data_IF_384910079967
#
_entry.id   IF_384910079967
#
_cell.length_a   1.000
_cell.length_b   1.000
_cell.length_c   1.000
_cell.angle_alpha   90.00
_cell.angle_beta   90.00
_cell.angle_gamma   90.00
#
_symmetry.space_group_name_H-M   'P 1'
#
loop_
_entity.id
_entity.type
_entity.pdbx_description
1 polymer ?
#
# COMPACT_ATOMS: atom_id res chain seq x y z
N UNK A 1 13.16 15.93 -7.44
CA UNK A 1 11.92 16.92 -7.01
C UNK A 1 12.16 18.20 -7.31
N UNK A 2 11.81 19.10 -8.18
CA UNK A 2 11.73 19.78 -8.80
C UNK A 2 11.49 21.15 -8.21
N UNK A 3 10.84 21.07 -7.30
CA UNK A 3 10.58 22.15 -6.67
C UNK A 3 12.19 22.72 -5.46
N UNK A 4 12.81 21.92 -5.49
CA UNK A 4 13.90 21.96 -4.06
C UNK A 4 15.25 21.68 -5.06
N UNK A 5 15.35 21.67 -6.05
CA UNK A 5 16.42 20.91 -7.18
C UNK A 5 16.47 22.04 -8.61
N UNK A 6 16.01 22.49 -8.77
CA UNK A 6 15.91 23.51 -10.18
C UNK A 6 16.83 24.86 -9.87
N UNK A 7 15.90 25.28 -8.85
CA UNK A 7 16.41 26.68 -8.23
C UNK A 7 16.56 27.14 -6.75
N UNK A 8 17.21 27.78 -6.42
CA UNK A 8 17.46 27.62 -5.21
C UNK A 8 18.30 29.07 -5.02
N UNK A 9 17.71 29.65 -3.99
CA UNK A 9 17.85 31.23 -3.61
C UNK A 9 19.80 30.85 -2.79
N UNK A 10 20.35 32.16 -3.22
CA UNK A 10 21.64 32.39 -3.27
C UNK A 10 21.53 33.30 -1.97
N UNK A 11 22.01 33.38 -0.42
CA UNK A 11 21.82 34.29 0.36
C UNK A 11 22.80 35.80 0.21
N UNK A 12 23.37 35.48 0.03
CA UNK A 12 24.83 36.91 -0.58
C UNK A 12 24.18 37.61 -1.35
N UNK A 13 23.13 37.28 -2.11
CA UNK A 13 23.14 38.01 -3.07
C UNK A 13 21.73 38.33 -2.92
N UNK A 14 21.14 38.32 -1.81
CA UNK A 14 19.80 38.82 -1.23
C UNK A 14 19.73 40.11 -0.89
N UNK A 15 19.04 41.08 -1.33
CA UNK A 15 19.11 42.58 -1.00
C UNK A 15 18.15 42.33 0.97
N UNK A 16 19.15 42.85 1.44
CA UNK A 16 18.98 42.93 3.33
C UNK A 16 16.87 43.87 3.48
N UNK A 17 16.50 44.59 2.20
CA UNK A 17 14.91 44.88 2.67
C UNK A 17 14.39 43.77 1.62
N UNK A 18 14.84 42.90 1.02
CA UNK A 18 13.88 42.18 0.29
C UNK A 18 13.82 40.69 0.86
N UNK A 19 14.79 40.25 1.98
CA UNK A 19 15.00 38.82 3.12
C UNK A 19 14.17 38.50 3.43
N UNK A 20 13.03 39.32 3.91
CA UNK A 20 11.79 38.87 4.30
C UNK A 20 10.62 38.09 3.45
N UNK A 21 11.27 38.63 2.09
CA UNK A 21 10.10 38.34 1.16
C UNK A 21 10.40 37.04 -0.32
N UNK A 22 12.22 37.30 0.29
CA UNK A 22 12.52 36.48 -0.58
C UNK A 22 11.77 35.15 -0.86
N UNK A 23 11.71 34.10 -0.08
CA UNK A 23 10.82 32.49 -0.64
C UNK A 23 10.01 32.86 -1.55
N UNK A 24 8.79 33.86 -1.22
CA UNK A 24 7.80 33.82 -2.24
C UNK A 24 8.20 34.84 -3.44
N UNK A 25 9.30 35.40 -3.54
CA UNK A 25 9.81 35.86 -4.85
C UNK A 25 10.18 34.43 -5.66
N UNK A 26 11.01 33.84 -4.64
CA UNK A 26 11.90 32.45 -5.39
C UNK A 26 10.46 31.46 -6.43
N UNK A 27 9.49 31.28 -5.33
CA UNK A 27 8.39 30.71 -5.02
C UNK A 27 7.62 31.26 -6.61
N UNK A 28 7.37 32.67 -6.71
CA UNK A 28 6.85 33.04 -7.80
C UNK A 28 7.06 33.05 -9.21
N UNK A 29 8.47 32.86 -9.23
CA UNK A 29 9.39 32.29 -10.48
C UNK A 29 9.05 31.27 -10.79
N UNK A 30 9.33 30.16 -10.06
CA UNK A 30 8.83 28.90 -10.35
C UNK A 30 7.42 28.66 -10.58
N UNK A 31 6.87 29.06 -10.22
CA UNK A 31 5.20 28.89 -10.66
C UNK A 31 5.09 29.58 -12.06
N UNK A 32 5.49 31.32 -12.47
CA UNK A 32 5.53 31.21 -13.81
C UNK A 32 6.00 30.32 -14.37
N UNK A 33 7.25 29.87 -14.39
CA UNK A 33 8.65 29.11 -15.15
C UNK A 33 7.59 27.39 -15.58
N UNK A 34 6.77 27.17 -14.96
CA UNK A 34 5.90 26.10 -14.90
C UNK A 34 5.04 26.26 -16.10
N UNK A 35 4.15 27.65 -15.69
CA UNK A 35 3.42 28.12 -16.66
C UNK A 35 4.05 28.34 -18.04
N UNK A 36 4.90 28.91 -18.02
CA UNK A 36 5.68 28.85 -19.10
C UNK A 36 6.11 27.81 -20.16
N UNK A 37 6.66 26.79 -19.45
CA UNK A 37 7.06 25.79 -20.07
C UNK A 37 5.38 24.51 -20.53
N UNK A 38 4.20 25.09 -20.04
CA UNK A 38 3.14 24.65 -20.11
C UNK A 38 2.70 25.28 -21.56
N UNK A 39 3.01 26.09 -22.26
CA UNK A 39 3.14 27.37 -23.17
C UNK A 39 2.31 28.54 -23.40
N UNK A 40 1.67 28.52 -22.10
CA UNK A 40 1.09 29.85 -21.16
C UNK A 40 1.76 31.08 -21.31
N UNK A 41 1.47 32.09 -21.61
CA UNK A 41 2.58 33.06 -21.37
C UNK A 41 1.71 33.89 -20.28
N UNK A 42 3.01 34.66 -19.19
CA UNK A 42 2.45 35.64 -17.82
C UNK A 42 2.01 36.74 -18.85
N UNK A 43 0.64 37.48 -18.40
CA UNK A 43 0.26 38.72 -18.50
C UNK A 43 0.82 39.80 -17.99
N UNK A 44 1.46 40.22 -18.44
CA UNK A 44 2.37 41.70 -18.43
C UNK A 44 1.76 42.77 -18.19
N UNK A 45 1.36 43.53 -17.58
CA UNK A 45 0.96 45.23 -17.18
C UNK A 45 2.09 45.60 -17.08
N UNK A 46 2.03 47.50 -17.98
CA UNK A 46 3.02 48.40 -17.40
C UNK A 46 3.24 48.62 -15.73
N UNK A 47 1.46 48.42 -15.16
CA UNK A 47 2.08 48.52 -14.06
C UNK A 47 2.24 48.28 -12.90
N UNK A 48 2.83 46.52 -13.29
CA UNK A 48 3.74 45.59 -12.65
C UNK A 48 5.25 46.20 -12.47
N UNK A 49 5.66 47.12 -13.16
CA UNK A 49 6.45 47.78 -12.96
C UNK A 49 7.08 47.99 -11.22
N UNK A 50 8.19 47.15 -10.81
CA UNK A 50 9.03 47.15 -9.83
C UNK A 50 9.30 48.87 -9.53
N UNK A 51 9.23 49.78 -8.74
CA UNK A 51 10.33 50.52 -8.50
C UNK A 51 10.99 50.63 -6.93
N UNK A 52 12.12 50.80 -6.98
CA UNK A 52 12.74 51.02 -5.60
C UNK A 52 11.56 52.34 -4.95
N UNK A 53 11.55 51.61 -3.03
CA UNK A 53 10.89 52.85 -2.76
C UNK A 53 11.26 52.93 -1.66
N UNK A 54 11.06 53.54 -0.11
CA UNK A 54 11.62 53.32 1.27
C UNK A 54 10.20 52.45 2.05
N UNK A 55 9.25 53.32 1.42
CA UNK A 55 8.13 52.33 1.75
C UNK A 55 8.16 50.92 1.48
N UNK A 56 8.30 49.80 2.19
CA UNK A 56 8.22 48.33 2.22
C UNK A 56 6.77 48.08 1.53
N UNK A 57 5.94 48.71 1.36
CA UNK A 57 4.31 48.26 1.38
C UNK A 57 4.10 48.82 -0.07
N UNK A 58 4.81 49.72 -0.84
CA UNK A 58 4.25 49.87 -2.46
C UNK A 58 5.21 48.89 -3.12
N UNK A 59 6.27 48.22 -3.16
CA UNK A 59 6.63 46.81 -3.42
C UNK A 59 6.10 45.47 -2.83
N UNK A 60 5.93 45.56 -1.80
CA UNK A 60 5.57 44.03 -1.19
C UNK A 60 4.12 44.11 -1.57
N UNK A 61 2.86 44.80 -1.70
CA UNK A 61 1.91 44.63 -2.34
C UNK A 61 2.07 44.22 -4.07
N UNK A 62 2.84 44.80 -4.33
CA UNK A 62 2.73 44.39 -6.07
C UNK A 62 3.73 42.77 -6.16
N UNK A 63 4.62 42.45 -5.36
CA UNK A 63 5.48 41.25 -4.60
C UNK A 63 4.02 39.61 -4.99
N UNK A 64 3.19 40.74 -4.19
CA UNK A 64 2.06 39.70 -3.54
C UNK A 64 0.99 39.45 -4.50
N UNK A 65 0.66 40.45 -4.67
CA UNK A 65 -0.56 40.23 -5.91
C UNK A 65 0.34 39.24 -7.20
N UNK A 66 1.82 39.53 -7.36
CA UNK A 66 2.19 38.87 -8.60
C UNK A 66 2.02 36.93 -8.03
N UNK A 67 2.71 36.86 -7.34
CA UNK A 67 2.09 35.62 -6.36
C UNK A 67 1.01 35.26 -6.38
N UNK A 68 0.50 36.04 -5.88
CA UNK A 68 -1.21 35.22 -5.87
C UNK A 68 -1.70 34.86 -7.55
N UNK A 69 -1.45 35.70 -7.98
CA UNK A 69 -1.73 35.47 -10.20
C UNK A 69 -1.06 34.56 -10.39
N UNK A 70 0.47 34.11 -10.22
CA UNK A 70 0.83 33.52 -10.52
C UNK A 70 0.71 31.68 -9.87
N UNK A 71 0.11 31.79 -9.00
CA UNK A 71 -0.61 31.18 -7.84
C UNK A 71 -1.92 30.48 -8.43
N UNK A 72 -2.53 31.05 -8.78
CA UNK A 72 -3.75 31.49 -9.19
C UNK A 72 -4.30 30.48 -10.52
N UNK A 73 -3.14 30.84 -11.20
CA UNK A 73 -2.89 30.75 -12.40
C UNK A 73 -2.18 29.08 -12.84
N UNK A 74 -1.24 28.86 -12.09
CA UNK A 74 -1.16 27.46 -12.14
C UNK A 74 -1.84 26.37 -11.08
N UNK A 75 -2.76 27.01 -10.27
CA UNK A 75 -3.92 25.75 -9.93
C UNK A 75 -4.92 25.70 -11.08
N UNK A 76 -5.51 26.83 -11.68
CA UNK A 76 -6.33 26.10 -12.37
C UNK A 76 -5.71 25.38 -14.02
N UNK A 77 -4.60 25.64 -14.09
CA UNK A 77 -4.01 24.68 -14.96
C UNK A 77 -3.91 23.39 -14.38
N UNK A 78 -3.46 23.12 -13.46
CA UNK A 78 -3.75 21.82 -13.02
C UNK A 78 -4.87 21.35 -12.40
N UNK A 79 -5.73 22.00 -12.34
CA UNK A 79 -7.29 21.42 -12.07
C UNK A 79 -8.06 21.53 -13.11
N UNK A 80 -7.93 22.02 -13.97
CA UNK A 80 -8.76 22.70 -15.47
C UNK A 80 -8.30 21.74 -16.44
N UNK A 81 -7.01 22.45 -16.90
CA UNK A 81 -6.18 21.71 -17.89
C UNK A 81 -5.76 20.30 -18.08
N UNK A 82 -5.18 19.88 -16.93
CA UNK A 82 -4.37 18.81 -16.83
C UNK A 82 -5.21 17.61 -15.94
N UNK A 83 -6.40 17.92 -16.03
CA UNK A 83 -7.25 17.18 -14.57
C UNK A 83 -6.99 16.51 -13.27
N UNK A 84 -5.85 16.91 -12.48
CA UNK A 84 -5.08 16.62 -11.56
C UNK A 84 -6.56 15.77 -10.75
N UNK A 85 -7.59 16.25 -10.50
CA UNK A 85 -8.48 15.63 -9.62
C UNK A 85 -9.08 13.91 -10.17
N UNK A 86 -9.02 14.17 -11.90
CA UNK A 86 -9.05 13.09 -12.41
C UNK A 86 -8.20 11.87 -12.14
N UNK A 87 -6.75 12.53 -12.19
CA UNK A 87 -5.34 11.55 -11.92
C UNK A 87 -5.52 10.89 -10.81
N UNK A 88 -5.57 11.62 -9.45
CA UNK A 88 -5.71 11.07 -8.35
C UNK A 88 -6.58 10.05 -8.07
N UNK A 89 -8.19 10.36 -8.66
CA UNK A 89 -8.97 9.68 -8.76
C UNK A 89 -8.71 7.85 -9.04
N UNK A 90 -7.96 8.02 -10.24
CA UNK A 90 -7.52 6.96 -10.90
C UNK A 90 -6.49 6.24 -10.05
N UNK A 91 -5.71 7.02 -9.84
CA UNK A 91 -4.50 6.70 -8.45
C UNK A 91 -5.32 5.97 -7.75
N UNK A 92 -5.95 6.15 -6.75
CA UNK A 92 -6.91 5.73 -6.00
C UNK A 92 -7.99 4.13 -6.38
N UNK A 93 -8.35 4.32 -7.35
CA UNK A 93 -8.90 3.03 -8.08
C UNK A 93 -7.97 2.01 -8.41
N UNK A 94 -6.53 2.40 -9.04
CA UNK A 94 -5.88 1.25 -8.94
C UNK A 94 -4.97 0.78 -8.11
N UNK A 95 -4.09 2.07 -7.25
CA UNK A 95 -3.54 1.55 -6.16
C UNK A 95 -3.82 1.46 -4.98
N UNK A 96 -5.12 2.01 -4.69
CA UNK A 96 -5.26 1.59 -3.67
C UNK A 96 -6.72 0.80 -3.50
N UNK A 97 -6.74 -0.06 -4.72
CA UNK A 97 -7.69 -1.06 -4.66
C UNK A 97 -9.60 -0.61 -4.58
N UNK A 98 -9.75 0.54 -4.68
CA UNK A 98 -10.79 1.14 -4.59
C UNK A 98 -11.85 0.33 -5.51
N UNK A 99 -11.64 0.23 -6.76
CA UNK A 99 -11.76 -0.58 -8.07
C UNK A 99 -11.53 -1.77 -8.22
N UNK A 100 -10.46 -2.73 -7.00
CA UNK A 100 -9.85 -3.23 -7.21
C UNK A 100 -10.05 -5.80 -8.03
N UNK A 101 -11.11 -5.52 -8.71
CA UNK A 101 -11.77 -6.54 -9.20
C UNK A 101 -10.95 -7.00 -10.48
N UNK A 102 -9.87 -6.01 -11.30
CA UNK A 102 -9.08 -6.40 -11.78
C UNK A 102 -7.98 -7.11 -11.11
N UNK A 103 -7.48 -7.00 -9.73
CA UNK A 103 -6.26 -7.80 -8.79
C UNK A 103 -6.64 -8.82 -9.08
N UNK A 104 -7.63 -9.28 -8.60
CA UNK A 104 -8.22 -10.77 -8.91
C UNK A 104 -8.10 -11.41 -10.30
N UNK A 105 -8.84 -10.99 -11.16
CA UNK A 105 -8.64 -11.09 -12.29
C UNK A 105 -7.31 -11.38 -13.20
N UNK A 106 -6.18 -10.42 -12.81
CA UNK A 106 -5.04 -10.68 -12.91
C UNK A 106 -4.51 -11.57 -12.11
N UNK A 107 -4.72 -12.39 -10.89
CA UNK A 107 -3.89 -12.79 -10.38
C UNK A 107 -4.74 -14.04 -10.58
N UNK A 108 -5.41 -14.64 -11.18
CA UNK A 108 -6.08 -15.94 -11.65
C UNK A 108 -5.23 -16.08 -13.18
N UNK A 109 -5.48 -15.01 -13.98
CA UNK A 109 -4.52 -14.97 -14.98
C UNK A 109 -2.96 -15.10 -15.23
N UNK A 110 -2.53 -14.82 -14.06
CA UNK A 110 -0.93 -14.69 -14.19
C UNK A 110 -0.37 -15.65 -13.27
N UNK A 111 -1.18 -16.60 -12.64
CA UNK A 111 -0.83 -17.13 -11.32
C UNK A 111 0.37 -17.84 -11.66
N UNK A 112 0.60 -18.57 -12.93
CA UNK A 112 1.58 -19.51 -13.76
C UNK A 112 2.98 -18.44 -13.29
N UNK A 113 2.91 -17.05 -13.75
CA UNK A 113 3.75 -16.04 -14.12
C UNK A 113 3.75 -15.65 -12.48
N UNK A 114 3.55 -15.44 -12.06
CA UNK A 114 3.62 -14.95 -10.73
C UNK A 114 4.00 -16.45 -9.73
N UNK A 115 3.90 -17.09 -9.77
CA UNK A 115 4.40 -18.13 -8.54
C UNK A 115 6.32 -18.35 -9.14
N UNK A 116 6.68 -17.74 -10.20
CA UNK A 116 8.20 -18.25 -10.53
C UNK A 116 9.00 -16.78 -9.63
N UNK A 117 10.08 -17.49 -9.47
CA UNK A 117 11.08 -16.84 -8.97
C UNK A 117 11.58 -15.63 -10.10
N UNK A 118 12.06 -14.48 -9.18
CA UNK A 118 12.33 -13.49 -10.01
C UNK A 118 13.18 -13.51 -11.54
N UNK A 119 14.07 -14.52 -11.67
CA UNK A 119 14.84 -14.62 -12.59
C UNK A 119 14.18 -15.42 -14.39
N UNK A 120 12.86 -15.85 -13.71
CA UNK A 120 12.09 -16.83 -14.35
C UNK A 120 11.22 -16.45 -15.51
N UNK A 121 10.29 -15.36 -14.45
CA UNK A 121 9.63 -13.75 -14.91
C UNK A 121 9.94 -12.95 -16.55
N UNK A 122 8.92 -13.60 -17.12
CA UNK A 122 8.47 -12.49 -18.28
C UNK A 122 8.30 -11.41 -18.43
N UNK A 123 8.54 -10.09 -18.44
CA UNK A 123 7.79 -8.98 -17.57
C UNK A 123 7.02 -8.81 -18.88
N UNK A 124 6.94 -9.10 -20.14
CA UNK A 124 6.04 -8.54 -21.40
C UNK A 124 4.81 -9.61 -21.20
N UNK A 125 4.97 -10.62 -20.53
CA UNK A 125 3.95 -11.19 -20.31
C UNK A 125 2.61 -11.28 -19.42
N UNK A 126 3.43 -10.42 -18.58
CA UNK A 126 2.65 -9.97 -17.26
C UNK A 126 2.07 -8.40 -18.15
N UNK A 127 2.69 -7.77 -18.50
CA UNK A 127 1.88 -6.50 -19.34
C UNK A 127 0.53 -7.02 -20.19
N UNK A 128 1.10 -7.87 -20.38
CA UNK A 128 0.01 -8.33 -21.33
C UNK A 128 -1.68 -8.82 -20.82
N UNK A 129 -0.88 -9.59 -19.71
CA UNK A 129 -1.96 -10.33 -19.04
C UNK A 129 -2.70 -9.16 -17.85
N UNK A 130 -2.13 -7.94 -17.66
CA UNK A 130 -2.41 -7.03 -16.68
C UNK A 130 -3.61 -5.82 -17.57
N UNK A 131 -3.07 -5.81 -18.91
CA UNK A 131 -3.87 -5.15 -20.08
C UNK A 131 -5.01 -5.61 -20.02
N UNK A 132 -5.38 -6.76 -20.05
CA UNK A 132 -6.49 -7.62 -20.61
C UNK A 132 -7.29 -7.59 -19.46
N UNK A 133 -6.59 -7.58 -18.08
CA UNK A 133 -7.50 -7.66 -16.91
C UNK A 133 -8.37 -6.25 -16.38
N UNK A 134 -7.23 -5.23 -16.89
CA UNK A 134 -7.64 -3.84 -16.72
C UNK A 134 -8.92 -3.72 -17.92
N UNK A 135 -8.75 -4.59 -19.11
CA UNK A 135 -9.72 -3.91 -20.48
C UNK A 135 -11.22 -4.93 -20.24
N UNK A 136 -10.82 -5.63 -19.10
CA UNK A 136 -12.61 -6.56 -18.76
C UNK A 136 -13.22 -6.19 -17.51
N UNK A 137 -12.14 -5.74 -16.33
CA UNK A 137 -12.69 -5.21 -15.53
C UNK A 137 -13.30 -4.02 -15.32
N UNK A 138 -14.03 -3.60 -14.25
CA UNK A 138 -14.59 -2.06 -14.16
C UNK A 138 -14.08 -0.64 -14.16
N UNK A 139 -13.00 -0.91 -13.91
CA UNK A 139 -11.71 0.15 -14.15
C UNK A 139 -11.28 0.19 -15.76
N UNK A 140 -11.94 -0.12 -16.43
CA UNK A 140 -12.11 -0.50 -18.27
C UNK A 140 -12.44 1.12 -18.65
N UNK A 141 -13.20 1.55 -18.13
CA UNK A 141 -13.98 3.12 -18.17
C UNK A 141 -12.80 4.26 -17.50
N UNK A 142 -11.65 3.96 -17.00
CA UNK A 142 -11.04 5.24 -16.78
C UNK A 142 -10.00 5.47 -17.40
N UNK A 143 -10.44 6.80 -17.46
CA UNK A 143 -9.60 7.85 -18.62
C UNK A 143 -8.25 7.47 -18.58
N UNK A 144 -7.47 7.30 -17.28
CA UNK A 144 -6.19 7.52 -17.30
C UNK A 144 -5.38 5.77 -17.33
N UNK A 145 -6.31 5.21 -17.26
CA UNK A 145 -6.02 3.62 -17.07
C UNK A 145 -4.82 3.09 -17.97
N UNK A 146 -4.26 3.95 -19.63
CA UNK A 146 -3.35 3.42 -20.33
C UNK A 146 -1.79 3.88 -19.38
N UNK A 147 -2.03 4.78 -18.23
CA UNK A 147 -0.68 5.50 -17.25
C UNK A 147 -0.39 4.44 -16.52
N UNK A 148 -1.42 3.28 -16.05
CA UNK A 148 -0.53 2.42 -15.22
C UNK A 148 0.00 1.10 -15.88
N UNK A 149 1.29 0.93 -15.64
CA UNK A 149 1.79 -0.03 -16.02
C UNK A 149 2.36 -1.35 -15.26
N UNK A 150 2.71 -2.25 -15.48
CA UNK A 150 3.49 -3.12 -14.68
C UNK A 150 5.18 -2.68 -14.20
N UNK A 151 5.61 -3.05 -13.20
CA UNK A 151 6.62 -3.33 -13.01
C UNK A 151 6.98 -4.34 -11.98
N UNK A 152 8.09 -5.20 -11.71
CA UNK A 152 8.86 -5.98 -10.42
C UNK A 152 10.39 -5.36 -10.19
N UNK A 153 9.73 -5.75 -8.53
CA UNK A 153 10.69 -5.01 -8.00
C UNK A 153 11.81 -6.47 -7.36
N UNK A 154 13.25 -5.87 -7.54
CA UNK A 154 14.27 -6.99 -6.94
C UNK A 154 13.93 -7.39 -4.88
N UNK A 155 12.84 -6.56 -4.44
CA UNK A 155 12.63 -6.95 -2.65
C UNK A 155 11.71 -6.84 -2.55
N UNK A 156 11.34 -7.68 -1.56
CA UNK A 156 10.14 -8.07 -0.87
C UNK A 156 9.37 -5.92 -0.12
N UNK A 157 8.25 -6.34 0.13
CA UNK A 157 7.92 -5.00 0.93
C UNK A 157 8.25 -4.90 1.48
N UNK A 158 8.59 -5.79 2.87
CA UNK A 158 8.90 -6.25 4.13
C UNK A 158 10.76 -5.04 3.92
N UNK A 159 11.49 -5.78 2.59
CA UNK A 159 12.70 -5.35 2.95
C UNK A 159 13.18 -4.04 1.96
N UNK A 160 11.42 -3.70 1.46
CA UNK A 160 11.49 -2.34 0.97
C UNK A 160 11.57 -1.09 1.95
N UNK A 161 10.63 -1.78 3.00
CA UNK A 161 10.34 -0.78 4.38
C UNK A 161 11.10 -0.67 5.29
N UNK A 162 11.87 -1.75 5.72
CA UNK A 162 13.06 -1.87 6.33
C UNK A 162 14.37 -0.71 5.78
N UNK A 163 15.01 -0.73 4.13
CA UNK A 163 15.44 -0.01 4.06
C UNK A 163 15.21 1.63 4.29
N UNK A 164 14.07 2.21 3.86
CA UNK A 164 13.68 3.19 3.68
C UNK A 164 13.44 3.95 5.63
N UNK A 165 13.06 3.04 6.41
CA UNK A 165 12.78 3.29 7.72
C UNK A 165 14.13 3.25 8.45
N UNK A 166 15.29 2.41 8.22
CA UNK A 166 16.83 2.21 8.79
C UNK A 166 18.19 2.58 8.19
N UNK A 167 17.78 4.24 7.17
CA UNK A 167 18.43 4.58 6.55
C UNK A 167 19.63 5.91 7.28
N UNK A 168 19.37 5.23 8.33
CA UNK A 168 20.62 6.30 9.42
C UNK A 168 21.75 4.99 10.30
N UNK A 169 22.32 4.80 8.56
CA UNK A 169 24.03 4.08 8.77
C UNK A 169 23.94 2.67 9.21
N UNK A 170 24.79 2.29 8.47
CA UNK A 170 25.35 0.58 8.34
C UNK A 170 24.40 -0.05 8.58
N UNK A 171 24.33 -1.39 7.73
CA UNK A 171 24.84 -2.11 7.68
C UNK A 171 24.74 -2.80 5.99
N UNK A 172 26.18 -2.98 5.31
CA UNK A 172 25.90 -4.06 4.22
C UNK A 172 25.67 -5.43 4.79
N UNK A 173 24.44 -5.37 5.50
CA UNK A 173 24.41 -6.59 6.37
C UNK A 173 24.01 -7.84 4.52
N UNK A 174 24.34 -8.99 4.77
CA UNK A 174 23.99 -9.79 4.00
C UNK A 174 22.63 -10.17 3.77
N UNK A 175 21.88 -9.21 2.58
CA UNK A 175 20.39 -9.71 2.70
C UNK A 175 20.34 -11.06 2.28
N UNK A 176 20.61 -12.18 2.92
CA UNK A 176 19.80 -13.84 2.25
C UNK A 176 19.10 -13.33 1.08
N UNK A 177 19.51 -13.40 0.05
CA UNK A 177 18.89 -13.52 -1.32
C UNK A 177 18.06 -14.75 -1.15
N UNK A 178 16.54 -14.37 0.08
CA UNK A 178 15.53 -15.07 -0.17
C UNK A 178 14.90 -14.90 -1.73
N UNK A 179 14.80 -16.06 -2.07
CA UNK A 179 13.87 -16.12 -3.41
C UNK A 179 12.63 -15.69 -3.27
N UNK A 180 12.26 -14.74 -4.05
CA UNK A 180 11.25 -13.74 -4.12
C UNK A 180 10.54 -14.31 -5.09
N UNK A 181 9.11 -14.80 -4.92
CA UNK A 181 7.95 -14.71 -5.70
C UNK A 181 7.98 -13.76 -6.41
N UNK A 182 7.04 -13.91 -8.07
CA UNK A 182 6.55 -12.75 -8.61
C UNK A 182 5.40 -11.94 -7.85
N UNK A 183 4.41 -12.67 -6.86
CA UNK A 183 3.44 -12.24 -5.86
C UNK A 183 4.17 -11.24 -5.20
N UNK A 184 5.18 -11.55 -4.51
CA UNK A 184 5.87 -10.21 -3.90
C UNK A 184 6.62 -9.15 -4.74
N UNK A 185 7.33 -9.64 -5.57
CA UNK A 185 7.74 -8.57 -6.88
C UNK A 185 7.13 -7.84 -7.33
N UNK A 186 5.55 -8.32 -8.07
CA UNK A 186 5.13 -7.25 -8.66
C UNK A 186 4.59 -6.19 -8.06
N UNK A 187 4.36 -5.25 -8.76
CA UNK A 187 3.89 -3.83 -8.18
C UNK A 187 3.11 -2.91 -9.67
N UNK A 188 2.35 -1.91 -9.18
CA UNK A 188 2.09 -1.15 -10.45
C UNK A 188 2.69 0.40 -10.31
N UNK A 189 2.88 0.54 -12.04
CA UNK A 189 3.41 2.17 -12.16
C UNK A 189 2.93 2.84 -12.65
N UNK A 190 2.70 4.11 -12.13
CA UNK A 190 2.30 5.25 -12.55
C UNK A 190 2.94 6.41 -13.32
N UNK A 191 2.53 6.38 -14.99
CA UNK A 191 3.50 7.20 -15.95
C UNK A 191 2.76 8.49 -15.89
N UNK A 192 3.08 9.53 -15.30
CA UNK A 192 3.18 11.17 -14.86
C UNK A 192 3.46 11.88 -16.09
N UNK A 193 2.77 12.35 -17.06
CA UNK A 193 3.28 13.45 -17.46
C UNK A 193 3.73 14.85 -16.97
N UNK A 194 4.44 15.70 -17.41
CA UNK A 194 4.32 16.80 -16.95
C UNK A 194 3.55 17.71 -17.43
N UNK A 195 2.83 18.99 -16.17
CA UNK A 195 3.64 19.34 -14.93
C UNK A 195 2.67 18.74 -13.54
N UNK A 196 2.07 17.36 -14.13
CA UNK A 196 1.27 16.96 -12.54
C UNK A 196 2.57 15.59 -11.71
N UNK A 197 3.37 15.76 -12.21
CA UNK A 197 4.61 15.16 -11.24
C UNK A 197 4.99 16.10 -10.26
N UNK A 198 4.78 17.16 -10.25
CA UNK A 198 4.81 18.00 -9.25
C UNK A 198 4.03 17.72 -8.25
N UNK A 199 3.40 17.46 -8.19
CA UNK A 199 2.29 16.84 -7.17
C UNK A 199 2.33 15.51 -7.15
N UNK A 200 2.11 14.44 -8.19
CA UNK A 200 2.42 13.01 -8.09
C UNK A 200 4.16 13.09 -8.75
N UNK A 201 4.47 13.25 -7.12
CA UNK A 201 5.98 13.43 -7.42
C UNK A 201 6.29 11.72 -7.63
N UNK A 202 7.92 11.42 -7.59
CA UNK A 202 8.29 9.91 -7.32
C UNK A 202 8.07 9.45 -5.68
N UNK A 203 8.60 10.30 -5.23
CA UNK A 203 7.65 10.06 -3.52
C UNK A 203 6.62 9.30 -3.23
N UNK A 204 5.59 10.43 -3.32
CA UNK A 204 4.09 10.08 -3.07
C UNK A 204 3.33 8.91 -4.06
N UNK A 205 4.13 8.61 -5.08
CA UNK A 205 3.57 7.31 -6.10
C UNK A 205 4.70 6.10 -5.25
N UNK A 206 5.72 6.10 -4.79
CA UNK A 206 6.49 5.10 -4.16
C UNK A 206 5.20 5.01 -2.93
N UNK A 207 5.08 6.14 -2.01
CA UNK A 207 3.96 5.60 -1.28
C UNK A 207 2.63 4.88 -1.35
N UNK A 208 2.28 5.37 -2.66
CA UNK A 208 1.03 4.32 -3.13
C UNK A 208 1.18 2.77 -3.40
N UNK A 209 2.63 2.82 -4.24
CA UNK A 209 2.93 1.37 -4.70
C UNK A 209 3.07 0.48 -3.53
N UNK A 210 3.64 1.39 -2.46
CA UNK A 210 3.94 0.15 -1.15
C UNK A 210 2.48 -0.37 -0.55
N UNK A 211 1.58 0.74 -0.35
CA UNK A 211 -0.03 0.51 0.20
C UNK A 211 -0.30 -0.71 -1.45
N UNK A 212 -0.35 -0.32 -2.37
CA UNK A 212 -0.67 -1.50 -3.60
C UNK A 212 -0.06 -2.86 -3.26
N UNK A 213 0.98 -2.53 -2.97
CA UNK A 213 1.91 -4.38 -2.49
C UNK A 213 1.47 -4.40 -1.41
N UNK A 214 1.36 -3.67 -0.12
CA UNK A 214 0.34 -4.55 0.93
C UNK A 214 -0.80 -4.64 0.47
N UNK A 215 -2.02 -4.16 -0.10
CA UNK A 215 -2.87 -4.90 -0.39
C UNK A 215 -3.21 -6.18 -1.05
N UNK A 216 -2.17 -5.96 -2.31
CA UNK A 216 -2.23 -7.33 -3.50
C UNK A 216 -1.47 -8.30 -2.38
N UNK A 217 -0.28 -8.77 -1.65
CA UNK A 217 -0.02 -9.46 -0.87
C UNK A 217 -1.17 -10.38 0.20
N UNK A 218 -1.85 -8.94 0.65
CA UNK A 218 -3.18 -10.11 1.42
C UNK A 218 -3.92 -10.35 0.62
N UNK A 219 -4.76 -9.76 -0.87
CA UNK A 219 -5.49 -10.50 -1.69
C UNK A 219 -4.69 -11.89 -2.33
N UNK A 220 -3.42 -11.95 -2.40
CA UNK A 220 -3.03 -12.96 -2.70
C UNK A 220 -3.06 -14.14 -1.53
N UNK A 221 -2.71 -14.26 -0.38
CA UNK A 221 -2.63 -15.20 0.50
C UNK A 221 -4.10 -15.48 1.04
N UNK A 222 -5.16 -14.38 0.90
CA UNK A 222 -6.79 -14.84 1.12
C UNK A 222 -7.03 -15.51 0.24
N UNK A 223 -6.80 -15.44 -0.83
CA UNK A 223 -6.93 -16.33 -2.01
C UNK A 223 -6.02 -18.15 -2.29
N UNK A 224 -5.11 -18.14 -1.50
CA UNK A 224 -4.43 -19.03 -1.32
C UNK A 224 -5.18 -20.27 -0.02
N UNK A 225 -5.44 -19.64 1.20
CA UNK A 225 -6.01 -19.82 2.15
C UNK A 225 -7.75 -20.08 1.84
N UNK A 226 -8.31 -19.61 0.56
CA UNK A 226 -9.23 -19.98 0.12
C UNK A 226 -9.33 -20.98 -0.65
N UNK A 227 -8.27 -21.30 -1.50
CA UNK A 227 -8.47 -22.65 -2.39
C UNK A 227 -7.94 -23.74 -1.25
N UNK A 228 -7.33 -23.82 -0.31
CA UNK A 228 -7.30 -24.69 0.74
C UNK A 228 -8.47 -25.42 0.94
N UNK A 229 -9.55 -24.55 1.10
CA UNK A 229 -10.75 -24.92 1.43
C UNK A 229 -11.50 -26.09 0.52
N UNK A 230 -11.27 -25.70 -0.70
CA UNK A 230 -12.33 -26.58 -1.45
C UNK A 230 -11.16 -27.99 -1.91
N UNK A 231 -10.41 -28.25 -2.15
CA UNK A 231 -9.89 -29.50 -1.35
C UNK A 231 -9.84 -30.12 -0.83
N UNK A 232 -9.95 -29.51 0.22
CA UNK A 232 -10.69 -30.05 1.41
C UNK A 232 -11.67 -30.63 1.50
N UNK A 233 -13.04 -30.01 1.13
CA UNK A 233 -14.06 -30.87 0.73
C UNK A 233 -14.47 -31.50 -0.45
N UNK A 234 -13.70 -31.85 -0.96
CA UNK A 234 -13.28 -33.19 -1.61
C UNK A 234 -13.33 -34.04 -1.46
N UNK A 235 -12.19 -34.01 -0.84
CA UNK A 235 -11.52 -35.38 0.84
C UNK A 235 -12.57 -35.45 1.51
N UNK A 236 -14.22 -34.64 2.09
CA UNK A 236 -14.86 -35.20 2.93
C UNK A 236 -15.79 -36.11 2.03
N UNK A 237 -15.68 -36.39 0.36
CA UNK A 237 -16.37 -37.36 0.11
C UNK A 237 -16.08 -38.74 0.59
N UNK A 238 -14.97 -39.31 0.78
CA UNK A 238 -14.28 -40.47 0.89
C UNK A 238 -13.95 -40.76 2.31
N UNK A 239 -14.33 -40.71 3.27
CA UNK A 239 -14.75 -41.11 4.67
C UNK A 239 -13.57 -40.95 5.69
N UNK A 240 -12.02 -39.76 5.03
CA UNK A 240 -11.13 -39.39 6.16
C UNK A 240 -11.80 -38.35 7.10
N UNK A 241 -11.47 -39.06 8.19
CA UNK A 241 -11.85 -37.82 9.65
C UNK A 241 -11.59 -36.87 9.42
N UNK A 242 -12.43 -36.01 9.54
CA UNK A 242 -12.23 -34.05 9.87
C UNK A 242 -10.94 -33.54 9.99
N UNK A 243 -9.98 -32.96 9.69
CA UNK A 243 -9.46 -32.10 10.37
C UNK A 243 -9.54 -31.18 11.28
N UNK A 244 -10.31 -31.35 12.06
CA UNK A 244 -11.15 -29.88 12.51
C UNK A 244 -10.10 -28.86 12.99
N UNK A 245 -9.12 -28.93 13.22
CA UNK A 245 -7.82 -28.40 13.94
C UNK A 245 -7.41 -27.37 12.94
N UNK A 246 -7.69 -27.74 11.35
CA UNK A 246 -6.69 -27.30 10.63
C UNK A 246 -7.87 -26.73 9.98
N UNK A 247 -9.09 -26.41 10.04
CA UNK A 247 -9.69 -26.29 9.83
C UNK A 247 -10.06 -24.90 10.67
N UNK A 248 -10.10 -25.05 11.77
CA UNK A 248 -10.46 -23.83 12.93
C UNK A 248 -9.15 -22.64 12.51
N UNK A 249 -7.65 -23.56 12.45
CA UNK A 249 -6.52 -22.28 11.67
C UNK A 249 -6.46 -21.64 10.60
N UNK A 250 -7.36 -22.25 9.36
CA UNK A 250 -7.76 -21.71 8.86
C UNK A 250 -8.68 -20.51 8.46
N UNK A 251 -9.73 -20.59 9.05
CA UNK A 251 -10.89 -19.85 9.45
C UNK A 251 -10.37 -18.31 10.24
N UNK A 252 -9.61 -18.60 11.15
CA UNK A 252 -8.92 -17.45 11.61
C UNK A 252 -8.08 -17.17 11.17
N UNK A 253 -6.97 -17.63 10.11
CA UNK A 253 -6.03 -16.85 9.49
C UNK A 253 -6.84 -15.92 8.14
N UNK A 254 -7.85 -16.69 7.92
CA UNK A 254 -8.57 -15.77 6.65
C UNK A 254 -9.56 -14.92 7.32
N UNK A 255 -9.98 -14.64 8.88
CA UNK A 255 -10.60 -13.84 9.37
C UNK A 255 -9.32 -12.69 9.65
N UNK A 256 -8.40 -13.14 9.80
CA UNK A 256 -7.19 -12.04 9.91
C UNK A 256 -7.00 -11.31 9.21
N UNK A 257 -6.90 -11.98 7.43
CA UNK A 257 -6.24 -11.24 6.59
C UNK A 257 -7.04 -10.08 6.02
N UNK A 258 -8.37 -10.68 6.38
CA UNK A 258 -9.81 -10.42 5.94
C UNK A 258 -9.78 -8.51 6.26
N UNK A 259 -9.98 -9.05 7.86
CA UNK A 259 -9.83 -7.58 8.86
C UNK A 259 -8.95 -6.89 8.53
N UNK A 260 -7.69 -7.40 8.01
CA UNK A 260 -6.15 -5.96 7.83
C UNK A 260 -6.64 -5.78 6.77
N UNK A 261 -7.28 -6.37 5.76
CA UNK A 261 -7.95 -5.82 4.30
C UNK A 261 -8.50 -4.48 4.80
N UNK A 262 -9.54 -4.81 5.31
CA UNK A 262 -10.97 -4.10 5.99
C UNK A 262 -10.35 -2.46 6.74
N UNK A 263 -9.23 -3.07 7.11
CA UNK A 263 -8.89 -1.93 8.56
C UNK A 263 -7.98 -0.80 7.53
N UNK A 264 -7.58 -1.27 6.33
CA UNK A 264 -6.33 -0.45 5.54
C UNK A 264 -7.41 0.60 4.33
N UNK A 265 -8.56 -0.46 3.91
CA UNK A 265 -9.43 0.23 3.15
C UNK A 265 -10.35 0.98 4.10
N UNK A 266 -11.22 0.49 4.43
CA UNK A 266 -12.15 1.01 4.79
C UNK A 266 -12.38 1.81 5.98
N UNK A 267 -11.26 1.78 6.91
CA UNK A 267 -10.93 2.69 8.36
C UNK A 267 -9.90 3.38 7.93
N UNK A 268 -9.25 3.21 6.86
CA UNK A 268 -7.42 3.99 6.53
C UNK A 268 -7.83 5.10 5.62
N UNK A 269 -7.69 4.11 4.12
CA UNK A 269 -7.83 4.73 3.14
C UNK A 269 -9.35 5.58 2.74
N UNK A 270 -10.39 4.94 2.93
CA UNK A 270 -11.46 5.66 2.83
C UNK A 270 -12.15 7.23 3.18
N UNK A 271 -11.76 7.24 5.17
CA UNK A 271 -11.51 8.52 5.46
C UNK A 271 -10.83 9.59 5.00
N UNK A 272 -9.49 9.30 5.25
CA UNK A 272 -8.50 9.97 4.76
C UNK A 272 -8.42 10.53 3.66
N UNK A 273 -9.02 9.56 2.12
CA UNK A 273 -9.21 10.68 0.84
C UNK A 273 -10.79 10.96 1.24
N UNK A 274 -12.02 11.22 1.88
CA UNK A 274 -12.90 11.44 2.04
C UNK A 274 -12.79 12.95 2.41
N UNK A 275 -11.62 13.03 3.65
CA UNK A 275 -11.21 14.23 4.35
C UNK A 275 -10.15 15.27 3.48
N UNK A 276 -9.72 14.55 2.54
CA UNK A 276 -8.45 15.15 1.49
C UNK A 276 -9.44 15.80 0.14
N UNK A 277 -10.71 14.91 -0.13
CA UNK A 277 -11.19 15.27 -1.19
C UNK A 277 -12.14 16.41 -0.75
N UNK A 278 -12.44 16.83 0.24
CA UNK A 278 -13.55 18.09 0.86
C UNK A 278 -12.82 19.20 1.09
N UNK A 279 -11.36 18.88 1.98
CA UNK A 279 -10.39 20.06 1.76
C UNK A 279 -10.02 20.14 0.13
N UNK A 280 -9.73 19.71 -0.65
CA UNK A 280 -9.32 19.49 -1.70
C UNK A 280 -10.23 20.62 -2.77
N UNK A 281 -11.81 20.47 -2.55
CA UNK A 281 -12.47 21.68 -2.74
C UNK A 281 -12.27 22.42 -2.67
N UNK A 282 -11.82 23.20 -1.86
CA UNK A 282 -11.59 24.26 -1.05
C UNK A 282 -10.51 25.29 -1.02
N UNK A 283 -9.14 24.76 -2.43
CA UNK A 283 -7.98 25.15 -1.83
C UNK A 283 -8.25 26.51 -3.18
N UNK A 284 -7.48 27.43 -2.59
CA UNK A 284 -7.18 28.48 -3.54
C UNK A 284 -5.61 28.83 -3.85
N UNK A 285 -4.58 28.19 -3.01
CA UNK A 285 -3.35 28.14 -3.82
C UNK A 285 -2.37 27.00 -4.10
N UNK A 286 -1.62 26.59 -4.75
CA UNK A 286 -0.74 25.39 -5.15
C UNK A 286 0.18 24.71 -4.53
N UNK A 287 0.00 25.77 -3.23
CA UNK A 287 0.79 25.14 -1.47
C UNK A 287 0.13 24.42 -1.05
N UNK A 288 -1.01 24.70 -0.88
CA UNK A 288 -2.71 24.16 -0.37
C UNK A 288 -2.22 22.55 -1.02
N UNK A 289 -2.50 22.51 -2.07
CA UNK A 289 -2.61 21.22 -3.17
C UNK A 289 -1.64 20.42 -2.19
N UNK A 290 -0.23 20.62 -2.72
CA UNK A 290 1.24 20.43 -2.57
C UNK A 290 1.13 19.42 -1.01
N UNK A 291 0.67 20.53 -0.06
CA UNK A 291 0.30 20.46 1.56
C UNK A 291 -0.38 19.24 1.49
N UNK A 292 -1.97 19.08 1.34
CA UNK A 292 -2.79 18.56 1.27
C UNK A 292 -2.42 16.77 0.96
N UNK A 293 -2.18 16.73 -0.22
CA UNK A 293 -1.77 15.68 -0.90
C UNK A 293 -0.41 15.29 -0.30
N UNK A 294 0.81 15.78 0.42
CA UNK A 294 1.13 15.39 1.02
C UNK A 294 0.82 14.33 2.91
N UNK A 295 0.19 15.23 3.35
CA UNK A 295 -0.80 15.33 4.63
C UNK A 295 -1.32 13.86 4.14
N UNK A 296 -2.00 13.93 2.94
CA UNK A 296 -2.91 11.83 2.35
C UNK A 296 -1.89 10.86 2.32
N UNK A 297 -0.47 10.96 2.03
CA UNK A 297 0.41 10.47 1.48
C UNK A 297 1.09 9.70 3.11
N UNK A 298 1.66 10.67 3.92
CA UNK A 298 1.93 10.55 5.09
C UNK A 298 0.96 10.12 5.80
N UNK A 299 -0.43 10.21 6.05
CA UNK A 299 -1.43 9.28 6.88
C UNK A 299 -1.59 8.27 6.48
N UNK A 300 -1.19 7.50 4.84
CA UNK A 300 -1.30 6.35 4.52
C UNK A 300 0.14 5.44 5.33
N UNK A 301 0.71 5.85 5.30
CA UNK A 301 2.33 5.63 5.07
C UNK A 301 2.37 5.18 7.11
N UNK A 302 1.72 6.35 7.44
CA UNK A 302 1.62 6.32 9.05
C UNK A 302 0.65 5.03 9.93
N UNK A 303 -0.82 4.94 8.36
CA UNK A 303 -1.47 4.76 9.68
C UNK A 303 -2.12 3.00 9.20
N UNK A 304 -1.31 2.89 8.20
CA UNK A 304 -0.71 1.11 7.20
C UNK A 304 0.10 0.54 8.28
N UNK A 305 0.77 1.57 8.95
CA UNK A 305 1.48 0.79 9.98
C UNK A 305 2.73 0.45 8.86
N UNK A 306 2.86 1.42 8.08
CA UNK A 306 4.55 1.32 7.14
C UNK A 306 5.42 1.99 8.11
N UNK A 307 5.37 2.94 8.30
CA UNK A 307 6.23 3.17 9.10
C UNK A 307 6.52 3.18 10.58
N UNK A 308 5.22 1.97 11.32
CA UNK A 308 5.98 1.42 12.24
C UNK A 308 6.82 -0.28 11.84
N UNK A 309 8.31 -0.06 11.24
CA UNK A 309 9.11 -1.11 11.23
C UNK A 309 8.71 -2.58 12.08
N UNK A 310 8.68 -2.42 12.87
CA UNK A 310 8.43 -3.48 14.04
C UNK A 310 7.45 -4.22 14.00
N UNK A 311 6.42 -2.81 13.84
CA UNK A 311 4.93 -4.03 14.12
C UNK A 311 4.37 -4.39 12.86
N UNK A 312 4.91 -3.54 11.71
CA UNK A 312 4.82 -4.47 9.93
C UNK A 312 5.46 -5.75 9.77
N UNK A 313 6.65 -5.76 10.31
CA UNK A 313 7.17 -7.36 10.39
C UNK A 313 6.84 -8.19 10.87
N UNK A 314 6.11 -8.09 12.14
CA UNK A 314 5.06 -9.05 12.77
C UNK A 314 3.81 -9.57 12.16
N UNK A 315 3.33 -8.18 11.39
CA UNK A 315 2.27 -8.72 10.46
C UNK A 315 2.74 -9.32 9.10
N UNK A 316 2.87 -8.57 8.33
CA UNK A 316 4.54 -9.36 7.22
C UNK A 316 4.49 -10.68 7.73
N UNK A 317 5.22 -11.18 8.96
CA UNK A 317 5.43 -12.65 9.35
C UNK A 317 3.86 -13.18 9.77
N UNK A 318 3.09 -13.02 10.06
CA UNK A 318 1.76 -13.63 10.08
C UNK A 318 1.11 -13.83 9.14
N UNK A 319 1.35 -12.99 8.28
CA UNK A 319 1.05 -13.18 6.44
C UNK A 319 2.04 -14.35 5.68
N UNK A 320 2.85 -14.07 6.24
CA UNK A 320 4.18 -15.26 5.61
C UNK A 320 3.76 -16.72 6.21
N UNK A 321 3.03 -16.76 7.55
CA UNK A 321 2.64 -18.35 8.30
C UNK A 321 1.53 -18.27 7.42
N UNK A 322 0.60 -17.74 6.91
CA UNK A 322 -0.83 -18.09 6.24
C UNK A 322 -0.38 -18.78 5.06
N UNK A 323 0.86 -18.27 4.53
CA UNK A 323 1.20 -18.84 3.13
C UNK A 323 1.70 -20.29 3.04
N UNK A 324 2.88 -20.05 4.32
CA UNK A 324 3.08 -21.39 4.26
C UNK A 324 1.82 -22.25 4.72
N UNK A 325 0.79 -21.83 5.56
CA UNK A 325 -0.29 -23.03 6.46
C UNK A 325 -0.95 -23.36 4.42
N UNK A 326 -1.23 -22.39 3.59
CA UNK A 326 -2.39 -22.42 2.66
C UNK A 326 -1.42 -23.69 2.06
N UNK A 327 0.44 -23.11 1.29
CA UNK A 327 1.02 -24.15 0.67
C UNK A 327 1.21 -25.58 1.01
N UNK A 328 0.84 -25.85 2.49
CA UNK A 328 1.52 -27.25 3.53
C UNK A 328 -0.46 -28.02 3.00
N UNK A 329 -1.07 -27.15 3.43
CA UNK A 329 -2.62 -27.89 2.99
C UNK A 329 -2.66 -28.43 1.12
N UNK A 330 -2.53 -27.17 0.42
CA UNK A 330 -3.15 -27.81 -0.58
C UNK A 330 -1.71 -28.70 -1.33
N UNK A 331 -0.07 -28.88 -0.70
CA UNK A 331 0.37 -29.90 -1.32
C UNK A 331 -0.10 -31.55 -0.34
N UNK A 332 -0.66 -31.38 0.44
CA UNK A 332 -0.81 -32.35 1.63
C UNK A 332 -2.33 -32.86 0.58
N UNK A 333 -2.96 -31.87 0.14
CA UNK A 333 -4.28 -32.72 -0.52
C UNK A 333 -3.92 -33.37 -1.80
N UNK A 334 -2.83 -32.17 -2.69
CA UNK A 334 -2.48 -33.43 -3.83
C UNK A 334 -1.82 -34.53 -3.59
N UNK A 335 -0.73 -34.68 -2.80
CA UNK A 335 -0.27 -36.13 -1.83
C UNK A 335 -1.35 -37.33 -1.70
N UNK A 336 -2.26 -36.44 -1.07
CA UNK A 336 -3.41 -37.54 -0.81
C UNK A 336 -4.17 -37.89 -2.17
N UNK A 337 -4.36 -37.40 -2.85
CA UNK A 337 -5.05 -37.69 -4.57
C UNK A 337 -4.18 -38.37 -5.06
N UNK A 338 -2.89 -38.34 -4.96
CA UNK A 338 -1.82 -39.18 -6.00
C UNK A 338 -2.01 -40.85 -5.43
N UNK A 339 -1.65 -40.72 -3.93
CA UNK A 339 -1.55 -41.81 -2.92
C UNK A 339 -2.97 -42.35 -3.78
N UNK A 340 -4.45 -42.31 -3.96
CA UNK A 340 -5.58 -42.62 -3.82
C UNK A 340 -5.51 -43.68 -5.27
N UNK A 341 -4.94 -42.49 -6.52
CA UNK A 341 -5.15 -42.96 -7.46
C UNK A 341 -4.35 -44.42 -7.46
N UNK A 342 -3.32 -44.44 -7.10
CA UNK A 342 -2.68 -45.78 -6.86
C UNK A 342 -3.02 -47.20 -6.14
N UNK A 343 -3.84 -46.65 -4.87
CA UNK A 343 -4.28 -47.87 -3.96
C UNK A 343 -5.86 -47.59 -4.11
N UNK A 344 -6.58 -48.90 -5.22
CA UNK A 344 -7.67 -49.24 -4.68
C UNK A 344 -7.94 -48.83 -3.65
N UNK A 345 -9.46 -48.39 -3.55
CA UNK A 345 -9.89 -48.03 -2.18
C UNK A 345 -9.85 -49.35 -1.19
N UNK A 346 -9.41 -49.28 -0.34
CA UNK A 346 -9.67 -50.54 1.54
C UNK A 346 -10.35 -49.04 2.08
N UNK A 347 -11.45 -49.15 2.71
CA UNK A 347 -12.60 -49.06 3.67
C UNK A 347 -11.95 -49.24 5.03
N UNK A 348 -11.48 -49.03 5.80
CA UNK A 348 -10.82 -49.18 6.87
C UNK A 348 -11.78 -48.56 8.17
N UNK A 349 -12.44 -49.72 8.94
CA UNK A 349 -13.28 -48.95 10.44
C UNK A 349 -13.44 -48.23 10.90
N UNK A 350 -14.57 -47.15 11.49
CA UNK A 350 -14.03 -46.50 12.81
C UNK A 350 -13.88 -46.82 14.24
N UNK A 351 -13.21 -45.96 14.75
CA UNK A 351 -13.13 -46.32 16.38
C UNK A 351 -12.11 -47.02 17.08
N UNK A 352 -11.30 -45.66 17.11
CA UNK A 352 -10.36 -46.25 18.21
C UNK A 352 -9.49 -44.91 18.25
N UNK A 353 -9.06 -44.17 19.95
CA UNK A 353 -8.44 -42.74 19.59
C UNK A 353 -7.17 -42.79 18.90
N UNK A 354 -6.88 -42.41 17.80
CA UNK A 354 -6.04 -42.11 16.94
C UNK A 354 -4.42 -41.03 17.00
N UNK A 355 -3.62 -41.92 17.23
CA UNK A 355 -2.45 -41.23 17.75
C UNK A 355 -2.19 -39.94 16.63
N UNK A 356 -1.81 -38.83 17.37
CA UNK A 356 -1.60 -37.90 16.85
C UNK A 356 -0.57 -38.06 15.23
N UNK A 357 -1.19 -37.72 14.28
CA UNK A 357 -0.74 -37.70 13.19
C UNK A 357 1.02 -36.92 13.08
N UNK A 358 2.00 -37.09 12.19
CA UNK A 358 2.86 -35.96 11.87
C UNK A 358 2.04 -34.71 11.31
N UNK A 359 0.65 -35.09 10.62
CA UNK A 359 0.45 -33.82 9.97
C UNK A 359 -0.87 -33.08 11.18
N UNK A 360 -1.06 -33.65 12.20
CA UNK A 360 -1.83 -32.75 13.22
C UNK A 360 -0.87 -32.39 14.10
N UNK A 361 0.44 -32.85 14.15
CA UNK A 361 1.80 -32.40 14.76
C UNK A 361 2.18 -30.79 14.71
N UNK A 362 2.32 -31.09 13.17
CA UNK A 362 2.78 -29.96 12.14
C UNK A 362 1.62 -28.63 12.11
N UNK A 363 0.37 -28.94 11.63
CA UNK A 363 -0.78 -27.81 12.23
C UNK A 363 -0.75 -27.16 13.77
N UNK A 364 -0.48 -28.22 14.91
CA UNK A 364 -0.24 -27.43 16.07
C UNK A 364 0.80 -26.52 16.03
N UNK A 365 1.87 -26.64 16.00
CA UNK A 365 3.35 -25.78 15.82
C UNK A 365 2.98 -24.93 14.92
N UNK A 366 2.05 -24.94 14.12
CA UNK A 366 1.79 -23.88 12.83
C UNK A 366 0.78 -22.82 13.83
N UNK A 367 -0.03 -23.61 14.87
CA UNK A 367 -0.65 -22.52 15.44
C UNK A 367 -0.36 -22.15 16.83
N UNK A 368 0.83 -22.77 17.37
CA UNK A 368 1.49 -22.36 18.45
C UNK A 368 2.11 -20.81 18.22
N UNK A 369 2.99 -20.94 16.59
CA UNK A 369 3.56 -19.61 16.01
C UNK A 369 2.34 -18.87 15.47
N UNK A 370 1.28 -19.21 14.66
CA UNK A 370 0.36 -18.08 14.56
C UNK A 370 -0.14 -17.20 15.65
N UNK A 371 -0.28 -17.88 17.26
CA UNK A 371 -0.82 -17.51 18.58
C UNK A 371 0.06 -16.17 18.72
N UNK A 372 1.49 -17.28 19.15
CA UNK A 372 2.65 -16.11 19.15
C UNK A 372 2.49 -15.14 18.73
N UNK A 373 2.74 -14.72 17.20
CA UNK A 373 2.79 -13.82 16.58
C UNK A 373 1.81 -12.91 16.74
N UNK A 374 0.75 -13.30 16.65
CA UNK A 374 -1.04 -12.26 17.28
C UNK A 374 -0.73 -11.59 18.70
N UNK A 375 -0.08 -12.61 19.41
CA UNK A 375 0.25 -12.05 20.54
C UNK A 375 1.33 -10.89 21.07
N UNK A 376 2.71 -10.91 20.02
CA UNK A 376 3.62 -10.18 19.58
C UNK A 376 3.06 -8.74 19.17
N UNK A 377 1.96 -9.25 18.21
CA UNK A 377 0.95 -7.94 17.64
C UNK A 377 0.81 -7.41 18.61
N UNK A 378 -0.23 -7.70 19.38
CA UNK A 378 -0.99 -6.92 19.54
C UNK A 378 -0.41 -5.91 21.02
N UNK A 379 1.16 -6.73 21.65
CA UNK A 379 1.75 -6.23 22.54
C UNK A 379 2.58 -4.79 21.61
N UNK A 380 3.22 -5.40 20.46
CA UNK A 380 3.70 -4.23 19.76
C UNK A 380 2.52 -2.90 19.49
N UNK A 381 1.33 -3.08 18.90
CA UNK A 381 0.65 -2.01 19.15
C UNK A 381 0.31 -1.47 20.67
N UNK A 382 0.43 -1.84 21.23
CA UNK A 382 0.18 -1.36 22.75
C UNK A 382 1.11 -0.25 22.86
N UNK A 383 2.53 -1.26 22.78
CA UNK A 383 3.45 -0.20 23.27
C UNK A 383 3.75 0.94 21.79
N UNK A 384 3.38 0.69 21.18
CA UNK A 384 3.69 1.80 20.01
C UNK A 384 2.28 3.14 19.99
N UNK A 385 1.69 2.71 20.85
CA UNK A 385 0.43 3.61 21.13
C UNK A 385 0.94 4.70 22.06
N UNK A 386 1.80 4.84 22.34
CA UNK A 386 2.68 5.98 23.19
C UNK A 386 3.28 7.55 22.77
N UNK A 387 3.20 7.56 21.38
CA UNK A 387 3.56 8.63 20.75
C UNK A 387 2.81 10.13 20.46
N UNK A 388 1.15 9.80 19.41
CA UNK A 388 0.45 10.52 19.50
C UNK A 388 -0.67 10.42 20.13
N UNK A 389 -1.17 11.44 20.57
CA UNK A 389 -2.15 12.02 21.65
C UNK A 389 -3.46 13.06 20.69
N UNK A 390 -3.67 12.05 19.40
CA UNK A 390 -4.79 12.13 18.42
C UNK A 390 -5.38 11.66 18.18
N UNK A 391 -6.02 10.76 18.92
CA UNK A 391 -7.41 10.27 18.61
C UNK A 391 -7.39 9.13 17.23
N UNK A 392 -6.08 8.69 16.98
CA UNK A 392 -5.62 7.88 15.64
C UNK A 392 -5.55 6.86 16.25
N UNK A 393 -5.04 6.55 17.59
CA UNK A 393 -4.53 4.83 18.16
C UNK A 393 -6.10 4.20 18.36
N UNK A 394 -7.25 4.86 18.14
CA UNK A 394 -8.49 4.22 18.48
C UNK A 394 -8.87 2.74 17.63
N UNK A 395 -8.28 3.44 15.88
CA UNK A 395 -8.93 2.53 14.87
C UNK A 395 -8.05 1.22 14.73
N UNK A 396 -6.70 1.19 15.37
CA UNK A 396 -6.06 0.01 15.37
C UNK A 396 -5.93 -0.72 16.37
N UNK A 397 -6.61 -0.13 17.80
CA UNK A 397 -7.14 -0.84 18.46
C UNK A 397 -8.80 -1.94 18.31
N UNK A 398 -9.38 -1.03 17.78
CA UNK A 398 -10.81 -1.60 17.29
C UNK A 398 -10.47 -2.25 16.13
N UNK A 399 -9.32 -2.47 15.38
CA UNK A 399 -9.50 -3.66 14.36
C UNK A 399 -9.07 -4.84 15.29
N UNK A 400 -7.82 -4.45 16.43
CA UNK A 400 -7.35 -5.68 17.20
C UNK A 400 -8.11 -6.18 18.14
N UNK A 401 -9.21 -5.48 18.66
CA UNK A 401 -10.67 -5.85 19.08
C UNK A 401 -11.59 -6.72 18.41
N UNK A 402 -11.60 -6.43 16.90
CA UNK A 402 -12.61 -7.57 15.88
C UNK A 402 -11.36 -8.50 15.65
N UNK A 403 -10.08 -8.07 15.10
CA UNK A 403 -9.29 -9.63 15.40
C UNK A 403 -9.79 -10.29 16.46
N UNK A 404 -10.01 -10.00 17.79
CA UNK A 404 -9.77 -10.49 19.16
C UNK A 404 -11.46 -10.61 19.59
N UNK A 405 -11.91 -10.61 18.44
CA UNK A 405 -13.85 -10.33 18.84
C UNK A 405 -14.09 -11.51 19.64
N UNK A 406 -14.91 -11.62 20.73
CA UNK A 406 -15.26 -12.48 22.00
C UNK A 406 -13.78 -12.78 22.13
N UNK A 407 -13.47 -11.85 22.89
CA UNK A 407 -12.22 -12.37 23.74
C UNK A 407 -11.32 -13.75 23.32
N UNK A 408 -11.72 -14.37 22.06
CA UNK A 408 -10.98 -15.67 21.99
C UNK A 408 -9.98 -16.11 21.99
N UNK A 409 -8.97 -14.79 21.78
CA UNK A 409 -7.18 -15.46 21.88
C UNK A 409 -6.89 -14.44 23.16
N UNK A 410 -7.51 -13.81 24.05
CA UNK A 410 -7.46 -13.48 25.78
C UNK A 410 -7.65 -14.32 26.87
N UNK A 411 -8.76 -15.45 26.09
CA UNK A 411 -9.39 -16.49 26.85
C UNK A 411 -8.39 -17.70 26.62
N UNK A 412 -7.70 -18.06 25.76
CA UNK A 412 -6.76 -19.34 25.39
C UNK A 412 -5.54 -19.08 26.49
N UNK A 413 -5.70 -18.72 27.05
CA UNK A 413 -4.28 -18.34 27.94
C UNK A 413 -4.67 -19.13 29.33
N UNK A 414 -5.99 -19.00 29.58
CA UNK A 414 -6.69 -19.26 30.56
C UNK A 414 -7.05 -20.77 30.64
N UNK A 415 -7.29 -21.82 30.16
CA UNK A 415 -7.50 -23.07 29.21
C UNK A 415 -6.43 -24.02 29.90
N UNK A 416 -5.21 -23.37 30.44
CA UNK A 416 -4.37 -24.65 30.38
C UNK A 416 -3.65 -24.69 31.91
N UNK A 417 -4.76 -25.03 32.96
CA UNK A 417 -4.90 -25.01 34.39
C UNK A 417 -6.53 -26.45 34.45
N UNK A 418 -6.80 -27.17 33.94
CA UNK A 418 -7.31 -28.12 34.58
C UNK A 418 -7.59 -29.56 34.09
#
# INVERSE_FOLDING_TARGET
NYWNSRYALRPDMVPDFLRPIQDKILITGKYHNVILQCGEKPKSSPEDRLCYSVDEREYGEKIERSYQLASRTLLDLLMQKVDLMGRLRSVKHFFLMDQGDFVVQFMDMAEEELSKELDDIVPTRLEVLLQLALSTSSVASDRYRDCVKHQVLEWSLLTQVEKIMTSDGAVHGTVCQESISGHEAFTLNYEVNWPLNLVLSTTSLGCYQMVFRYLFYCTHVERLLSKAWVLDKRSKRHGSPYPTRAFGLRQRMVDFVKNLQYFITVEVVEPSWHIFQDKMGKVQTIDEVLQLHTELTDSFMSLCMLSNYPVFKVIYGILGLCLNFASFIQKQALECEAAKSQLGCIAEDEDSARPETPFDRKIGEVEESFNTSLSTLKEGIRQGLGGDRSGRGNSLVEMLHRIDFNEFYSTSRSSGSL
#
